data_IF_158170315523
#
_entry.id   IF_158170315523
#
_cell.length_a   1.000
_cell.length_b   1.000
_cell.length_c   1.000
_cell.angle_alpha   90.00
_cell.angle_beta   90.00
_cell.angle_gamma   90.00
#
_symmetry.space_group_name_H-M   'P 1'
#
loop_
_entity.id
_entity.type
_entity.pdbx_description
1 polymer ?
#
# COMPACT_ATOMS: atom_id res chain seq x y z
N UNK A 1 6.72 -4.69 -33.68
CA UNK A 1 6.06 -3.78 -32.65
C UNK A 1 5.18 -3.74 -31.56
N UNK A 2 5.35 -4.12 -30.84
CA UNK A 2 4.13 -4.35 -29.46
C UNK A 2 3.41 -2.64 -29.56
N UNK A 3 2.33 -2.19 -29.88
CA UNK A 3 1.54 -1.65 -29.67
C UNK A 3 0.79 -1.30 -28.21
N UNK A 4 0.92 0.01 -27.90
CA UNK A 4 0.34 -0.07 -26.48
C UNK A 4 -1.36 -0.05 -26.67
N UNK A 5 -1.76 -0.05 -27.63
CA UNK A 5 -3.49 -0.04 -27.73
C UNK A 5 -3.84 -1.28 -27.87
N UNK A 6 -3.16 -2.78 -28.11
CA UNK A 6 -3.77 -3.83 -28.23
C UNK A 6 -4.53 -4.69 -26.55
N UNK A 7 -5.72 -4.94 -27.03
CA UNK A 7 -6.46 -5.58 -26.76
C UNK A 7 -6.07 -6.79 -26.08
N UNK A 8 -6.53 -7.19 -24.50
CA UNK A 8 -6.35 -8.63 -24.57
C UNK A 8 -7.62 -9.09 -23.72
N UNK A 9 -8.00 -10.28 -23.72
CA UNK A 9 -9.17 -10.64 -23.85
C UNK A 9 -9.13 -11.15 -21.93
N UNK A 10 -9.94 -10.87 -21.22
CA UNK A 10 -9.77 -10.75 -20.00
C UNK A 10 -9.88 -12.65 -19.75
N UNK A 11 -9.10 -13.02 -19.00
CA UNK A 11 -9.22 -14.64 -18.38
C UNK A 11 -9.80 -14.47 -17.82
N UNK A 12 -10.66 -16.00 -16.84
CA UNK A 12 -11.23 -15.96 -15.67
C UNK A 12 -10.72 -15.40 -14.85
N UNK A 13 -9.39 -15.96 -14.55
CA UNK A 13 -8.23 -15.31 -13.37
C UNK A 13 -8.08 -13.76 -13.14
N UNK A 14 -7.79 -13.51 -14.22
CA UNK A 14 -7.72 -12.11 -14.49
C UNK A 14 -9.15 -11.17 -13.95
N UNK A 15 -10.45 -11.82 -14.64
CA UNK A 15 -11.44 -10.89 -14.17
C UNK A 15 -11.64 -10.93 -12.83
N UNK A 16 -11.48 -11.59 -12.17
CA UNK A 16 -11.24 -11.97 -10.44
C UNK A 16 -10.11 -11.13 -9.91
N UNK A 17 -9.19 -11.31 -10.32
CA UNK A 17 -7.92 -10.05 -10.03
C UNK A 17 -8.73 -8.54 -10.17
N UNK A 18 -9.44 -8.39 -11.39
CA UNK A 18 -9.81 -6.63 -11.53
C UNK A 18 -10.67 -6.56 -10.43
N UNK A 19 -12.04 -7.31 -10.20
CA UNK A 19 -13.22 -7.79 -9.28
C UNK A 19 -12.72 -7.32 -8.29
N UNK A 20 -11.55 -7.74 -7.25
CA UNK A 20 -10.47 -7.82 -5.99
C UNK A 20 -10.34 -6.51 -6.10
N UNK A 21 -9.53 -5.95 -7.24
CA UNK A 21 -8.92 -4.88 -7.26
C UNK A 21 -9.70 -3.53 -7.13
N UNK A 22 -10.80 -3.64 -8.09
CA UNK A 22 -11.94 -2.73 -8.33
C UNK A 22 -12.51 -2.80 -7.04
N UNK A 23 -12.91 -3.76 -6.03
CA UNK A 23 -14.00 -3.38 -4.84
C UNK A 23 -12.99 -3.00 -3.88
N UNK A 24 -11.83 -3.61 -3.80
CA UNK A 24 -10.67 -3.28 -2.46
C UNK A 24 -10.30 -1.95 -2.89
N UNK A 25 -10.13 -0.77 -4.04
CA UNK A 25 -9.05 0.08 -4.02
C UNK A 25 -10.30 1.18 -4.07
N UNK A 26 -11.67 1.06 -4.88
CA UNK A 26 -12.61 1.87 -4.89
C UNK A 26 -12.87 2.27 -3.62
N UNK A 27 -13.18 1.08 -2.54
CA UNK A 27 -13.91 1.32 -0.98
C UNK A 27 -13.00 1.87 -0.45
N UNK A 28 -12.10 1.30 -0.41
CA UNK A 28 -10.52 2.53 0.09
C UNK A 28 -10.47 4.07 -0.43
N UNK A 29 -10.45 4.01 -1.44
CA UNK A 29 -10.31 5.20 -2.02
C UNK A 29 -11.59 6.46 -1.60
N UNK A 30 -12.58 5.46 -2.00
CA UNK A 30 -14.16 6.35 -1.25
C UNK A 30 -14.02 6.79 0.08
N UNK A 31 -13.54 6.13 0.69
CA UNK A 31 -13.35 6.08 2.41
C UNK A 31 -12.97 6.98 2.45
N UNK A 32 -11.27 7.24 2.13
CA UNK A 32 -10.25 8.27 2.51
C UNK A 32 -10.75 9.28 1.91
N UNK A 33 -11.32 9.98 0.69
CA UNK A 33 -11.91 10.65 0.11
C UNK A 33 -12.77 11.51 0.92
N UNK A 34 -13.83 10.60 1.60
CA UNK A 34 -15.00 11.38 2.78
C UNK A 34 -14.78 11.20 4.27
N UNK A 35 -13.86 10.32 4.05
CA UNK A 35 -12.92 10.63 6.40
C UNK A 35 -12.65 12.03 6.37
N UNK A 36 -12.98 13.32 5.87
CA UNK A 36 -12.52 14.48 6.46
C UNK A 36 -13.36 14.86 7.71
N UNK A 37 -14.74 14.21 7.70
CA UNK A 37 -15.07 14.52 8.74
C UNK A 37 -15.70 13.43 10.08
N UNK A 38 -15.31 12.16 9.71
CA UNK A 38 -15.18 11.36 10.56
C UNK A 38 -13.72 10.52 10.88
N UNK A 39 -12.48 10.90 10.56
CA UNK A 39 -11.49 10.44 10.89
C UNK A 39 -11.15 11.47 12.36
N UNK A 40 -10.53 11.00 13.28
CA UNK A 40 -10.35 11.46 14.54
C UNK A 40 -8.60 11.99 14.44
N UNK A 41 -8.80 12.91 14.91
CA UNK A 41 -7.20 14.01 14.75
C UNK A 41 -6.59 12.62 15.69
N UNK A 42 -5.13 12.52 15.53
CA UNK A 42 -4.37 11.59 15.93
C UNK A 42 -3.77 12.44 17.08
N UNK A 43 -3.60 11.60 17.99
CA UNK A 43 -2.57 12.49 19.44
C UNK A 43 -1.33 12.85 19.38
N UNK A 44 -0.76 12.25 18.26
CA UNK A 44 0.78 13.45 18.21
C UNK A 44 0.25 14.13 16.94
N UNK A 45 -0.52 14.43 16.59
CA UNK A 45 -0.61 15.76 16.05
C UNK A 45 -1.33 17.24 17.17
N UNK A 46 -1.63 16.52 18.66
CA UNK A 46 -2.53 17.39 19.71
C UNK A 46 -0.95 18.04 20.48
N UNK A 47 -1.24 19.31 20.24
CA UNK A 47 -0.08 20.35 21.10
C UNK A 47 -0.86 20.89 22.22
N UNK A 48 -0.45 21.96 22.84
CA UNK A 48 -0.44 22.71 24.21
C UNK A 48 -1.06 23.67 23.31
N UNK A 49 -2.78 23.77 23.57
CA UNK A 49 -3.53 24.66 23.35
C UNK A 49 -4.09 24.22 21.78
N UNK A 50 -3.97 23.29 21.22
CA UNK A 50 -4.65 23.23 19.69
C UNK A 50 -4.25 21.50 18.86
N UNK A 51 -4.55 21.80 17.70
CA UNK A 51 -3.92 20.54 16.59
C UNK A 51 -2.63 21.87 15.73
N UNK A 52 -1.56 20.78 15.98
CA UNK A 52 -0.94 20.68 14.92
C UNK A 52 -1.02 20.75 13.57
N UNK A 53 -1.75 22.21 12.70
CA UNK A 53 -2.28 22.46 11.69
C UNK A 53 -1.12 21.89 10.42
N UNK A 54 -0.13 22.46 10.55
CA UNK A 54 0.98 21.72 9.61
C UNK A 54 1.30 20.56 9.33
N UNK A 55 1.54 19.73 10.76
CA UNK A 55 1.69 17.98 10.71
C UNK A 55 0.09 17.79 10.30
N UNK A 56 -1.04 18.11 10.65
CA UNK A 56 -2.03 17.51 10.26
C UNK A 56 -2.26 17.44 8.65
N UNK A 57 -2.06 18.47 8.28
CA UNK A 57 -2.42 19.27 6.97
C UNK A 57 -1.49 18.08 5.74
N UNK A 58 -0.02 18.09 6.62
CA UNK A 58 0.66 16.77 5.70
C UNK A 58 0.05 15.34 5.61
N UNK A 59 -0.22 15.42 6.92
CA UNK A 59 -1.05 13.76 6.93
C UNK A 59 -2.65 13.08 5.96
N UNK A 60 -3.78 14.57 6.19
CA UNK A 60 -4.25 14.68 5.20
C UNK A 60 -4.16 14.49 3.65
N UNK A 61 -3.16 15.42 3.39
CA UNK A 61 -2.26 15.47 1.83
C UNK A 61 -2.12 13.83 1.40
N UNK A 62 -1.15 13.34 2.63
CA UNK A 62 -0.88 12.20 2.45
C UNK A 62 -1.75 11.01 2.16
N UNK A 63 -3.14 11.10 2.83
CA UNK A 63 -4.32 10.20 3.00
C UNK A 63 -5.19 10.23 0.92
N UNK A 64 -5.43 11.43 0.88
CA UNK A 64 -5.97 12.36 -0.18
C UNK A 64 -5.53 11.74 -1.31
N UNK A 65 -3.95 11.78 -1.50
CA UNK A 65 -3.04 11.34 -2.36
C UNK A 65 -2.85 10.00 -2.96
N UNK A 66 -2.88 8.65 -2.00
CA UNK A 66 -2.83 7.44 -1.58
C UNK A 66 -4.74 6.96 -2.03
N UNK A 67 -6.07 7.71 -1.69
CA UNK A 67 -7.41 7.98 -2.08
C UNK A 67 -7.49 7.85 -3.52
N UNK A 68 -6.79 9.08 -4.12
CA UNK A 68 -6.58 8.87 -5.61
C UNK A 68 -6.01 8.12 -6.24
N UNK A 69 -5.08 7.54 -6.04
CA UNK A 69 -3.97 6.33 -6.46
C UNK A 69 -5.64 5.56 -6.71
N UNK A 70 -5.45 5.07 -5.23
CA UNK A 70 -6.78 4.00 -4.70
C UNK A 70 -8.03 4.33 -6.03
N UNK A 71 -8.51 5.37 -6.50
CA UNK A 71 -9.71 5.55 -7.43
C UNK A 71 -9.01 5.17 -8.78
N UNK A 72 -8.14 5.62 -9.15
CA UNK A 72 -8.01 5.48 -10.23
C UNK A 72 -7.66 3.73 -10.89
N UNK A 73 -6.92 3.25 -9.80
CA UNK A 73 -6.98 1.78 -10.09
C UNK A 73 -7.54 1.28 -10.23
N UNK A 74 -8.80 1.42 -9.25
CA UNK A 74 -9.96 0.65 -8.87
C UNK A 74 -10.75 1.26 -10.17
N UNK A 75 -10.99 2.56 -10.60
CA UNK A 75 -11.78 2.47 -12.04
C UNK A 75 -11.46 1.36 -13.27
N UNK A 76 -9.87 1.76 -13.59
CA UNK A 76 -9.14 1.30 -14.28
C UNK A 76 -9.74 -0.50 -14.33
N UNK A 77 -9.19 -1.23 -12.78
CA UNK A 77 -9.75 -2.33 -13.14
C UNK A 77 -11.27 -2.98 -12.91
N UNK A 78 -12.39 -1.88 -12.88
CA UNK A 78 -13.76 -2.12 -13.31
C UNK A 78 -13.89 -2.04 -14.29
N UNK A 79 -13.35 -0.75 -15.20
CA UNK A 79 -13.41 -0.99 -16.52
C UNK A 79 -12.93 -1.95 -17.13
N UNK A 80 -11.85 -2.92 -16.61
CA UNK A 80 -11.77 -3.86 -17.68
C UNK A 80 -12.52 -5.35 -16.89
N UNK A 81 -12.87 -5.09 -16.20
CA UNK A 81 -13.96 -6.52 -15.20
C UNK A 81 -15.52 -6.31 -16.29
N UNK A 82 -15.52 -5.26 -16.62
CA UNK A 82 -16.53 -4.86 -17.34
C UNK A 82 -17.02 -4.92 -19.26
N UNK A 83 -16.04 -4.54 -19.00
CA UNK A 83 -15.45 -4.41 -20.72
C UNK A 83 -15.22 -5.97 -21.38
N UNK A 84 -14.63 -6.78 -20.21
CA UNK A 84 -14.13 -8.08 -20.77
C UNK A 84 -12.91 -8.02 -21.42
N UNK A 85 -12.50 -6.94 -21.95
CA UNK A 85 -10.80 -6.45 -22.40
C UNK A 85 -10.08 -5.77 -21.69
N UNK A 86 -9.10 -5.95 -21.56
CA UNK A 86 -7.98 -4.87 -20.93
C UNK A 86 -6.81 -4.55 -21.98
N UNK A 87 -6.56 -3.32 -22.60
CA UNK A 87 -5.83 -2.78 -23.10
C UNK A 87 -4.32 -3.05 -22.20
N UNK A 88 -3.45 -3.65 -23.47
CA UNK A 88 -1.41 -3.79 -22.92
C UNK A 88 -1.93 -2.02 -21.33
N UNK A 89 -1.71 -0.83 -22.22
CA UNK A 89 -1.61 0.15 -21.14
C UNK A 89 -2.32 0.13 -19.60
N UNK A 90 -3.68 -0.18 -19.57
CA UNK A 90 -4.09 -0.74 -18.34
C UNK A 90 -3.40 -1.57 -17.54
N UNK A 91 -3.11 -2.56 -18.51
CA UNK A 91 -2.48 -3.94 -17.28
C UNK A 91 -1.33 -3.13 -17.23
N UNK A 92 -0.48 -2.72 -17.75
CA UNK A 92 0.74 -2.30 -17.52
C UNK A 92 1.12 -1.09 -16.30
N UNK A 93 -0.05 -0.24 -16.31
CA UNK A 93 -0.61 0.82 -15.22
C UNK A 93 -0.91 0.14 -14.00
N UNK A 94 -1.96 -0.93 -14.13
CA UNK A 94 -1.99 -1.76 -12.99
C UNK A 94 -0.58 -2.38 -12.06
N UNK A 95 0.21 -2.98 -12.93
CA UNK A 95 1.68 -3.56 -12.61
C UNK A 95 2.44 -2.60 -12.24
N UNK A 96 2.64 -1.53 -12.55
CA UNK A 96 3.47 -0.10 -12.41
C UNK A 96 2.81 0.28 -10.81
N UNK A 97 1.23 0.40 -10.75
CA UNK A 97 1.10 0.71 -9.60
C UNK A 97 1.04 0.19 -8.27
N UNK A 98 0.82 -1.39 -8.66
CA UNK A 98 1.31 -2.07 -7.29
C UNK A 98 3.18 -2.19 -7.44
N UNK A 99 3.64 -1.97 -7.94
CA UNK A 99 5.06 -1.53 -7.96
C UNK A 99 5.43 -0.13 -7.30
N UNK A 100 4.54 0.64 -7.36
CA UNK A 100 4.80 1.91 -6.65
C UNK A 100 4.73 2.40 -5.75
N UNK A 101 3.50 0.93 -4.88
CA UNK A 101 3.09 0.49 -3.95
C UNK A 101 4.11 -0.67 -2.50
N UNK A 102 4.44 -0.72 -3.37
CA UNK A 102 5.32 -1.89 -2.58
C UNK A 102 6.87 -1.54 -1.90
N UNK A 103 7.13 -0.31 -2.51
CA UNK A 103 8.39 0.28 -1.75
C UNK A 103 7.61 0.94 -0.18
N UNK A 104 6.85 1.14 -0.03
CA UNK A 104 5.56 1.51 0.88
C UNK A 104 5.67 0.46 1.90
N UNK A 105 5.04 -0.51 1.44
CA UNK A 105 5.38 -1.90 1.74
C UNK A 105 6.69 -2.78 2.47
N UNK A 106 7.68 -2.70 1.66
CA UNK A 106 8.92 -3.25 2.09
C UNK A 106 9.37 -2.14 3.35
N UNK A 107 9.20 -0.94 2.97
CA UNK A 107 10.05 -0.05 3.83
C UNK A 107 8.81 0.41 5.17
N UNK A 108 8.26 -0.14 5.20
CA UNK A 108 7.20 0.55 6.49
C UNK A 108 7.10 -1.42 7.20
N UNK A 109 8.24 -2.28 6.67
CA UNK A 109 8.09 -3.94 7.42
C UNK A 109 8.65 -3.30 8.85
N UNK A 110 8.33 -3.45 9.72
CA UNK A 110 8.09 -3.66 11.13
C UNK A 110 8.78 -4.10 11.74
N UNK A 111 9.70 -4.82 12.76
CA UNK A 111 10.23 -5.34 13.80
C UNK A 111 9.32 -7.07 14.01
N UNK A 112 9.98 -7.99 14.50
CA UNK A 112 9.39 -9.16 14.41
C UNK A 112 8.59 -9.30 13.95
N UNK A 113 7.82 -10.06 14.43
CA UNK A 113 6.85 -11.07 14.20
C UNK A 113 5.60 -9.61 12.88
N UNK A 114 5.83 -8.50 13.79
CA UNK A 114 4.59 -7.99 12.72
C UNK A 114 5.08 -7.24 11.31
N UNK A 115 6.35 -7.58 10.98
CA UNK A 115 6.77 -7.39 9.76
C UNK A 115 6.41 -8.28 8.78
N UNK A 116 5.99 -9.51 9.30
CA UNK A 116 5.39 -10.56 8.39
C UNK A 116 4.16 -10.51 8.56
N UNK A 117 3.36 -9.70 9.45
CA UNK A 117 1.92 -9.63 9.27
C UNK A 117 1.98 -8.58 8.26
N UNK A 118 2.49 -7.43 8.66
CA UNK A 118 2.51 -6.16 7.40
C UNK A 118 2.24 -6.37 5.88
N UNK A 119 2.93 -7.77 5.46
CA UNK A 119 3.22 -8.54 4.27
C UNK A 119 1.93 -9.11 4.10
N UNK A 120 1.65 -9.90 4.97
CA UNK A 120 0.03 -11.39 4.85
C UNK A 120 -1.10 -10.16 4.99
N UNK A 121 -1.54 -9.13 5.69
CA UNK A 121 -2.25 -8.10 5.70
C UNK A 121 -2.68 -7.57 4.71
N UNK A 122 -1.84 -7.14 3.74
CA UNK A 122 -1.59 -5.88 2.43
C UNK A 122 -1.93 -7.13 1.36
N UNK A 123 -2.95 -6.45 0.72
CA UNK A 123 -3.45 -7.20 -0.78
C UNK A 123 -2.85 -6.97 -1.53
N UNK A 124 -1.81 -5.98 -1.52
CA UNK A 124 -1.15 -5.50 -2.86
C UNK A 124 0.04 -6.40 -2.56
N UNK A 125 0.45 -6.92 -2.23
CA UNK A 125 1.46 -7.95 -2.45
C UNK A 125 1.12 -9.26 -3.12
N UNK A 126 0.07 -9.49 -2.51
CA UNK A 126 -0.61 -11.01 -3.22
C UNK A 126 -1.44 -10.43 -4.52
N UNK A 127 -1.62 -9.73 -4.49
CA UNK A 127 -2.24 -9.39 -6.15
C UNK A 127 -1.31 -8.86 -7.10
N UNK A 128 -0.20 -8.29 -6.46
CA UNK A 128 1.27 -8.36 -7.54
C UNK A 128 1.85 -9.62 -8.14
N UNK A 129 1.87 -10.48 -6.63
CA UNK A 129 2.12 -11.99 -7.07
C UNK A 129 2.01 -12.28 -8.06
N UNK A 130 0.23 -12.49 -7.79
CA UNK A 130 -0.91 -13.20 -8.95
C UNK A 130 -0.02 -12.55 -10.01
N UNK A 131 0.01 -11.34 -10.17
CA UNK A 131 -0.14 -10.45 -11.90
C UNK A 131 1.45 -10.84 -12.33
N UNK A 132 2.29 -11.09 -11.30
CA UNK A 132 3.85 -11.29 -12.15
C UNK A 132 3.67 -13.02 -12.44
N UNK A 133 3.15 -14.02 -11.63
CA UNK A 133 3.30 -15.00 -11.94
C UNK A 133 2.47 -15.24 -13.16
N UNK A 134 1.49 -15.10 -13.55
CA UNK A 134 0.46 -15.47 -14.46
C UNK A 134 0.38 -13.95 -15.77
N UNK A 135 0.86 -12.96 -15.49
CA UNK A 135 0.42 -11.91 -16.47
C UNK A 135 1.71 -11.50 -16.51
N UNK A 136 2.65 -11.76 -16.36
CA UNK A 136 3.73 -10.85 -16.76
C UNK A 136 4.43 -11.19 -18.09
N UNK A 137 4.02 -12.28 -18.86
CA UNK A 137 4.21 -12.43 -20.39
C UNK A 137 3.43 -10.96 -21.36
N UNK A 138 2.13 -10.92 -20.70
CA UNK A 138 1.58 -9.60 -21.83
C UNK A 138 1.99 -8.50 -21.48
N UNK A 139 3.17 -8.11 -20.33
CA UNK A 139 3.63 -6.61 -20.19
C UNK A 139 4.83 -6.85 -20.61
N UNK A 140 5.22 -5.40 -21.29
CA UNK A 140 6.59 -4.82 -21.40
C UNK A 140 7.62 -5.48 -20.81
N UNK A 141 8.77 -6.12 -21.23
CA UNK A 141 9.98 -6.60 -20.46
C UNK A 141 10.72 -5.13 -19.36
N UNK A 142 10.79 -3.46 -20.27
CA UNK A 142 10.83 -2.92 -19.78
C UNK A 142 10.11 -2.56 -18.40
N UNK A 143 8.64 -2.45 -18.10
CA UNK A 143 8.04 -2.20 -17.62
C UNK A 143 8.13 -3.30 -16.02
N UNK A 144 8.55 -4.52 -16.42
CA UNK A 144 8.84 -5.59 -15.46
C UNK A 144 10.27 -5.56 -14.61
N UNK A 145 10.84 -4.70 -15.46
CA UNK A 145 12.74 -4.38 -14.87
C UNK A 145 12.17 -3.19 -13.76
N UNK A 146 11.08 -2.29 -14.42
CA UNK A 146 11.28 -1.32 -13.41
C UNK A 146 10.13 -1.30 -12.29
N UNK A 147 9.18 -2.48 -12.32
CA UNK A 147 8.52 -3.09 -11.06
C UNK A 147 9.54 -3.78 -10.24
N UNK A 148 10.67 -4.73 -10.88
CA UNK A 148 11.67 -5.14 -9.78
C UNK A 148 12.60 -4.05 -9.33
N UNK A 149 13.02 -3.43 -9.86
CA UNK A 149 13.62 -2.26 -9.46
C UNK A 149 13.22 -1.05 -8.46
N UNK A 150 11.57 -1.10 -8.75
CA UNK A 150 10.97 -0.21 -7.34
C UNK A 150 11.25 -1.10 -6.03
N UNK A 151 10.93 -2.46 -6.29
CA UNK A 151 10.58 -3.51 -5.12
C UNK A 151 12.05 -3.55 -4.30
N UNK A 152 13.20 -3.80 -5.21
CA UNK A 152 14.83 -4.10 -4.87
C UNK A 152 14.52 -2.23 -3.49
N UNK A 153 14.45 -1.23 -4.63
CA UNK A 153 14.69 0.01 -3.83
C UNK A 153 13.61 -0.08 -2.23
N UNK A 154 12.75 -0.47 -2.22
CA UNK A 154 11.74 -0.73 -1.29
C UNK A 154 12.77 -1.09 -0.06
N UNK A 155 13.27 -2.48 -0.50
CA UNK A 155 13.81 -3.43 0.81
C UNK A 155 15.30 -2.98 0.76
N UNK A 156 15.95 -2.07 -0.07
CA UNK A 156 17.22 -1.23 0.15
C UNK A 156 17.00 0.09 1.27
N UNK A 157 16.22 0.62 1.19
CA UNK A 157 15.61 1.40 2.28
C UNK A 157 15.01 0.80 3.17
N UNK A 158 14.38 0.23 3.46
CA UNK A 158 14.20 -0.54 4.71
C UNK A 158 15.26 -1.01 5.39
N UNK A 159 16.46 -1.94 4.65
CA UNK A 159 17.79 -2.24 5.61
C UNK A 159 18.66 -0.96 5.69
N UNK A 160 18.36 0.33 4.81
CA UNK A 160 19.28 1.18 5.16
C UNK A 160 19.32 2.60 6.08
N UNK A 161 18.00 2.45 5.79
CA UNK A 161 17.15 3.94 6.60
C UNK A 161 16.16 3.62 7.77
N UNK A 162 15.04 2.51 7.74
CA UNK A 162 14.54 2.28 8.83
C UNK A 162 14.76 1.69 10.02
N UNK A 163 15.95 0.23 9.35
CA UNK A 163 16.04 -0.31 9.84
C UNK A 163 17.52 0.24 11.13
N UNK A 164 18.31 1.14 10.73
CA UNK A 164 19.62 1.79 10.83
C UNK A 164 19.29 3.10 11.34
N UNK A 165 18.25 4.00 10.76
CA UNK A 165 17.96 5.44 11.37
C UNK A 165 16.69 5.15 12.39
N UNK A 166 16.04 5.06 11.88
CA UNK A 166 14.46 5.39 12.45
C UNK A 166 14.07 4.85 13.74
N UNK A 167 14.63 3.16 13.64
CA UNK A 167 14.59 2.61 15.23
C UNK A 167 16.17 2.15 15.17
N UNK A 168 16.50 2.80 16.34
CA UNK A 168 18.01 2.36 17.19
C UNK A 168 17.94 1.85 18.61
N UNK A 169 17.50 0.82 18.52
CA UNK A 169 17.88 -0.42 17.67
C UNK A 169 16.54 -1.20 17.37
N UNK A 170 16.36 -1.50 16.20
CA UNK A 170 15.22 -2.24 15.42
C UNK A 170 14.86 -3.22 16.02
N UNK A 171 14.01 -2.77 17.12
CA UNK A 171 13.58 -4.14 17.78
C UNK A 171 12.08 -4.08 18.49
N UNK A 172 11.27 -4.21 18.61
CA UNK A 172 9.98 -4.80 19.19
C UNK A 172 9.57 -2.94 19.87
N UNK A 173 10.53 -3.79 21.35
CA UNK A 173 10.36 -2.75 22.40
C UNK A 173 10.62 -1.43 22.00
N UNK A 174 11.31 -0.51 21.01
CA UNK A 174 11.55 0.60 20.84
C UNK A 174 10.58 0.86 19.87
N UNK A 175 9.98 0.05 18.80
CA UNK A 175 8.94 0.58 18.02
C UNK A 175 7.64 0.67 19.24
N UNK A 176 6.99 -0.06 20.18
CA UNK A 176 6.43 -0.24 21.40
C UNK A 176 6.05 1.61 21.71
N UNK A 177 7.21 1.91 22.23
CA UNK A 177 7.90 3.35 22.92
C UNK A 177 7.30 3.96 22.19
N UNK A 178 7.66 3.82 21.09
CA UNK A 178 6.82 5.49 19.55
C UNK A 178 5.54 5.24 19.71
N UNK A 179 4.71 3.68 19.51
CA UNK A 179 3.90 3.88 19.50
C UNK A 179 2.97 4.86 20.92
N UNK A 180 3.68 3.96 22.24
CA UNK A 180 2.98 5.01 22.97
C UNK A 180 3.28 6.31 23.48
N UNK A 181 3.67 7.36 22.78
CA UNK A 181 4.36 8.09 22.84
C UNK A 181 3.40 8.75 21.72
N UNK A 182 3.41 8.34 20.66
CA UNK A 182 2.36 9.03 19.42
C UNK A 182 0.59 9.06 19.60
N UNK A 183 0.65 7.30 19.79
CA UNK A 183 -1.19 7.20 19.90
C UNK A 183 -1.73 6.57 21.43
N UNK A 184 -0.59 6.37 22.50
CA UNK A 184 -1.10 6.19 23.63
C UNK A 184 -1.21 4.22 23.86
N UNK A 185 -1.18 3.97 25.27
CA UNK A 185 -0.98 2.49 25.63
C UNK A 185 -2.49 1.88 24.90
N UNK A 186 -3.84 2.37 24.79
CA UNK A 186 -4.62 1.10 24.36
C UNK A 186 -4.59 0.61 22.90
N UNK A 187 -3.79 1.75 22.08
CA UNK A 187 -3.09 1.17 20.62
C UNK A 187 -1.67 0.82 20.25
N UNK A 188 -0.88 0.90 22.02
CA UNK A 188 0.04 0.27 21.97
C UNK A 188 -0.13 -2.08 22.16
N UNK A 189 -1.53 -1.91 23.05
CA UNK A 189 -1.83 -2.64 23.57
C UNK A 189 -2.29 -3.44 22.63
N UNK A 190 -3.11 -2.95 21.32
CA UNK A 190 -3.46 -3.85 20.08
C UNK A 190 -2.63 -4.80 19.18
N UNK A 191 -1.58 -3.39 19.40
CA UNK A 191 -0.28 -4.09 18.41
C UNK A 191 0.46 -4.71 19.29
N UNK A 192 0.59 -4.64 20.47
CA UNK A 192 1.38 -5.58 21.44
C UNK A 192 0.27 -7.44 21.04
N UNK A 193 -0.81 -7.38 20.94
CA UNK A 193 -1.40 -8.43 20.23
C UNK A 193 -1.05 -8.87 19.34
N UNK A 194 -1.12 -7.77 18.12
CA UNK A 194 -0.34 -8.71 16.77
C UNK A 194 0.87 -9.21 16.66
N UNK A 195 1.76 -8.10 17.64
CA UNK A 195 3.19 -9.24 17.43
C UNK A 195 3.23 -10.39 18.52
N UNK A 196 2.43 -10.53 19.07
CA UNK A 196 2.28 -12.27 19.71
C UNK A 196 2.79 -11.84 21.17
N UNK A 197 2.61 -10.51 21.77
CA UNK A 197 2.79 -10.04 22.90
C UNK A 197 1.63 -10.60 23.91
N UNK A 198 1.61 -10.81 24.62
CA UNK A 198 0.59 -10.61 25.65
C UNK A 198 0.53 -9.44 26.46
N UNK A 199 -0.37 -8.23 26.62
CA UNK A 199 -0.37 -7.38 27.39
C UNK A 199 -0.31 -7.30 28.97
#
# INVERSE_FOLDING_TARGET
MLSSTEFYQVTPLLTWVLWIEAILYLGIGIYEIFDDFIAKVPKWAEQDGGINAWIRIQDVVARKMHAAICIILGFVALNGALEGHVTRFELELIFISFAVLMPVIWSTMMPGKLGFMVILLKPEFWLQLVMFIFFSHLVRTEILLICVALNAWGIFVNITHVRKVFFQPYTYAELRKHVVAAAGEEVAAKIDKLAGHNP
#
